data_IF_616294221580
#
_entry.id   IF_616294221580
#
_cell.length_a   1.000
_cell.length_b   1.000
_cell.length_c   1.000
_cell.angle_alpha   90.00
_cell.angle_beta   90.00
_cell.angle_gamma   90.00
#
_symmetry.space_group_name_H-M   'P 1'
#
loop_
_entity.id
_entity.type
_entity.pdbx_description
1 polymer ?
#
# COMPACT_ATOMS: atom_id res chain seq x y z
N UNK A 1 19.51 -38.71 2.40
CA UNK A 1 20.12 -37.28 2.80
C UNK A 1 18.76 -36.93 2.86
N UNK A 2 18.51 -36.05 3.99
CA UNK A 2 16.95 -35.31 4.01
C UNK A 2 17.20 -34.31 3.52
N UNK A 3 16.73 -33.31 3.41
CA UNK A 3 16.33 -31.75 3.12
C UNK A 3 15.08 -31.13 2.13
N UNK A 4 13.62 -31.64 2.52
CA UNK A 4 12.62 -30.93 2.04
C UNK A 4 12.22 -29.56 3.12
N UNK A 5 12.50 -28.63 2.61
CA UNK A 5 12.69 -27.53 3.49
C UNK A 5 10.78 -27.48 3.84
N UNK A 6 10.82 -26.94 4.92
CA UNK A 6 9.20 -26.81 5.27
C UNK A 6 9.14 -25.55 5.19
N UNK A 7 7.68 -25.17 4.80
CA UNK A 7 7.06 -24.04 4.48
C UNK A 7 5.13 -24.15 5.30
N UNK A 8 4.65 -25.15 4.84
CA UNK A 8 3.55 -25.87 5.21
C UNK A 8 3.41 -25.61 6.76
N UNK A 9 4.33 -24.69 7.88
CA UNK A 9 3.79 -24.61 9.20
C UNK A 9 2.60 -23.24 9.77
N UNK A 10 2.39 -22.17 8.88
CA UNK A 10 1.81 -21.19 8.95
C UNK A 10 0.67 -21.78 8.49
N UNK A 11 0.22 -21.68 6.85
CA UNK A 11 -0.76 -22.06 6.40
C UNK A 11 -1.80 -23.44 7.22
N UNK A 12 -1.13 -24.44 7.72
CA UNK A 12 -1.85 -25.54 8.82
C UNK A 12 -2.03 -24.67 9.59
N UNK A 13 -1.84 -24.20 10.58
CA UNK A 13 -2.37 -23.35 11.72
C UNK A 13 -3.70 -22.10 11.39
N UNK A 14 -3.35 -21.99 10.35
CA UNK A 14 -4.14 -20.66 10.19
C UNK A 14 -5.35 -21.68 9.97
N UNK A 15 -5.65 -22.40 8.94
CA UNK A 15 -6.56 -23.41 8.44
C UNK A 15 -7.02 -24.24 9.74
N UNK A 16 -6.81 -24.57 10.68
CA UNK A 16 -6.81 -25.28 11.89
C UNK A 16 -7.72 -24.37 12.73
N UNK A 17 -7.12 -23.47 13.02
CA UNK A 17 -7.98 -21.88 13.32
C UNK A 17 -9.22 -21.38 13.02
N UNK A 18 -9.50 -22.03 11.37
CA UNK A 18 -10.65 -21.96 10.68
C UNK A 18 -11.86 -23.07 11.32
N UNK A 19 -10.80 -23.98 10.89
CA UNK A 19 -12.17 -25.44 11.11
C UNK A 19 -12.80 -25.11 12.39
N UNK A 20 -11.55 -24.90 13.15
CA UNK A 20 -12.29 -24.99 15.34
C UNK A 20 -13.39 -24.11 15.18
N UNK A 21 -13.73 -22.96 14.48
CA UNK A 21 -14.37 -21.84 14.72
C UNK A 21 -15.76 -21.66 13.63
N UNK A 22 -16.08 -22.72 12.75
CA UNK A 22 -16.73 -22.90 11.76
C UNK A 22 -18.41 -23.54 12.63
N UNK A 23 -18.89 -24.01 13.48
CA UNK A 23 -19.98 -24.07 14.42
C UNK A 23 -20.76 -22.55 14.62
N UNK A 24 -22.20 -22.92 14.30
CA UNK A 24 -23.33 -21.78 13.92
C UNK A 24 -23.11 -20.35 14.64
N UNK A 25 -22.51 -20.81 16.40
CA UNK A 25 -22.49 -19.50 17.17
C UNK A 25 -21.54 -18.91 17.36
N UNK A 26 -20.26 -19.38 16.27
CA UNK A 26 -18.57 -18.49 16.08
C UNK A 26 -18.98 -18.41 14.51
N UNK A 27 -19.92 -17.96 13.86
CA UNK A 27 -19.69 -17.47 12.89
C UNK A 27 -19.08 -15.98 12.74
N UNK A 28 -19.63 -15.21 13.74
CA UNK A 28 -19.33 -13.63 13.83
C UNK A 28 -17.70 -13.74 14.50
N UNK A 29 -17.26 -14.73 15.18
CA UNK A 29 -15.94 -14.57 15.77
C UNK A 29 -15.09 -15.40 14.58
N UNK A 30 -15.56 -15.75 13.34
CA UNK A 30 -15.21 -16.57 12.49
C UNK A 30 -14.37 -15.25 11.42
N UNK A 31 -15.75 -14.64 11.21
CA UNK A 31 -15.55 -13.32 10.21
C UNK A 31 -14.88 -12.20 10.87
N UNK A 32 -14.67 -11.61 12.12
CA UNK A 32 -14.22 -11.12 12.66
C UNK A 32 -12.31 -11.19 12.58
N UNK A 33 -12.43 -12.00 12.48
CA UNK A 33 -11.20 -13.09 12.84
C UNK A 33 -10.60 -12.66 11.06
N UNK A 34 -11.03 -13.24 10.12
CA UNK A 34 -11.07 -12.89 8.90
C UNK A 34 -10.55 -11.31 8.20
N UNK A 35 -11.71 -10.04 8.92
CA UNK A 35 -11.60 -8.91 8.59
C UNK A 35 -9.91 -8.48 9.55
N UNK A 36 -9.89 -8.81 10.75
CA UNK A 36 -8.78 -8.48 11.19
C UNK A 36 -7.46 -8.64 10.76
N UNK A 37 -7.45 -10.52 10.20
CA UNK A 37 -5.97 -10.67 9.21
C UNK A 37 -6.25 -9.57 7.96
N UNK A 38 -7.53 -9.60 6.98
CA UNK A 38 -7.70 -8.23 6.31
C UNK A 38 -6.80 -6.98 6.45
N UNK A 39 -7.34 -6.51 7.47
CA UNK A 39 -7.32 -5.04 7.91
C UNK A 39 -5.51 -4.74 8.26
N UNK A 40 -4.96 -5.97 8.70
CA UNK A 40 -3.93 -6.46 8.97
C UNK A 40 -2.96 -6.09 7.68
N UNK A 41 -3.30 -6.70 6.83
CA UNK A 41 -2.42 -6.43 5.43
C UNK A 41 -3.14 -5.39 4.65
N UNK A 42 -3.64 -5.06 4.42
CA UNK A 42 -4.35 -3.19 4.38
C UNK A 42 -3.65 -2.49 4.63
N UNK A 43 -3.19 -2.17 6.47
CA UNK A 43 -2.53 -0.99 6.80
C UNK A 43 -0.79 -1.52 6.31
N UNK A 44 -0.42 -2.42 6.14
CA UNK A 44 1.21 -3.02 5.52
C UNK A 44 1.22 -2.03 4.36
N UNK A 45 0.02 -2.72 3.29
CA UNK A 45 -0.06 -2.30 1.99
C UNK A 45 0.06 -0.48 2.05
N UNK A 46 -0.96 -0.18 3.12
CA UNK A 46 -1.24 1.46 2.67
C UNK A 46 0.21 2.14 3.48
N UNK A 47 0.84 1.81 4.22
CA UNK A 47 2.25 2.41 4.21
C UNK A 47 3.32 1.80 3.52
N UNK A 48 3.54 0.96 2.11
CA UNK A 48 4.32 0.79 1.46
C UNK A 48 3.92 1.99 0.46
N UNK A 49 2.64 1.80 -0.16
CA UNK A 49 2.14 3.14 -0.53
C UNK A 49 2.34 4.09 0.03
N UNK A 50 2.39 4.78 1.33
CA UNK A 50 3.16 5.98 1.33
C UNK A 50 4.61 5.98 1.47
N UNK A 51 5.23 5.00 1.57
CA UNK A 51 6.89 5.40 1.96
C UNK A 51 6.95 5.28 0.09
N UNK A 52 6.46 4.87 -1.17
CA UNK A 52 6.74 4.95 -2.60
C UNK A 52 6.19 6.58 -2.80
N UNK A 53 5.34 7.03 -2.49
CA UNK A 53 4.58 8.68 -2.21
C UNK A 53 5.66 9.32 -1.65
N UNK A 54 6.07 9.02 -0.60
CA UNK A 54 7.85 9.98 -0.25
C UNK A 54 8.96 9.92 -1.26
N UNK A 55 8.95 8.76 -1.65
CA UNK A 55 10.10 8.49 -2.81
C UNK A 55 10.09 9.23 -3.88
N UNK A 56 8.67 9.15 -4.42
CA UNK A 56 8.48 10.34 -5.62
C UNK A 56 8.27 11.62 -5.25
N UNK A 57 7.77 12.37 -3.86
CA UNK A 57 7.99 13.58 -3.60
C UNK A 57 9.42 14.05 -3.27
N UNK A 58 10.54 13.28 -3.02
CA UNK A 58 11.70 13.14 -3.29
C UNK A 58 12.10 13.36 -4.52
N UNK A 59 11.87 12.23 -5.37
CA UNK A 59 12.56 12.44 -6.70
C UNK A 59 12.08 13.69 -7.06
N UNK A 60 10.72 14.02 -7.33
CA UNK A 60 10.07 15.63 -7.57
C UNK A 60 11.06 16.48 -7.11
N UNK A 61 11.19 16.62 -6.26
CA UNK A 61 12.37 17.76 -5.37
C UNK A 61 13.70 17.86 -6.13
N UNK A 62 14.12 16.78 -6.20
CA UNK A 62 15.52 17.18 -7.19
C UNK A 62 14.94 17.10 -8.82
N UNK A 63 14.56 16.93 -9.43
CA UNK A 63 13.85 16.97 -10.71
C UNK A 63 13.43 18.68 -10.75
N UNK A 64 12.66 19.51 -9.57
CA UNK A 64 12.72 20.74 -9.56
C UNK A 64 13.94 21.40 -9.85
N UNK A 65 14.81 21.19 -9.05
CA UNK A 65 16.19 21.59 -8.60
C UNK A 65 16.84 21.71 -10.01
N UNK A 66 16.77 20.45 -10.85
CA UNK A 66 17.95 20.09 -11.73
C UNK A 66 17.22 20.79 -12.82
N UNK A 67 15.72 20.89 -13.41
CA UNK A 67 15.38 22.33 -14.17
C UNK A 67 15.48 23.58 -13.75
N UNK A 68 15.64 23.46 -12.57
CA UNK A 68 15.69 25.22 -12.20
C UNK A 68 17.47 25.57 -13.00
N UNK A 69 17.83 24.97 -12.22
CA UNK A 69 19.32 24.77 -12.87
C UNK A 69 19.83 24.96 -14.21
N UNK A 70 19.49 23.81 -15.05
CA UNK A 70 18.91 23.92 -16.63
C UNK A 70 18.49 25.49 -16.59
N UNK A 71 17.72 25.97 -16.42
CA UNK A 71 17.14 26.93 -16.91
C UNK A 71 17.77 28.10 -16.72
N UNK A 72 18.86 28.23 -15.50
CA UNK A 72 20.19 29.35 -15.45
C UNK A 72 21.04 29.33 -16.22
N UNK A 73 21.34 28.12 -17.01
CA UNK A 73 22.33 27.62 -17.47
C UNK A 73 21.91 26.98 -19.15
N UNK A 74 20.90 27.71 -19.73
CA UNK A 74 20.37 27.52 -20.71
C UNK A 74 20.94 27.86 -22.18
N UNK A 75 21.94 28.41 -21.89
CA UNK A 75 22.95 29.09 -23.52
C UNK A 75 23.77 27.91 -23.57
N UNK A 76 24.19 26.83 -22.65
CA UNK A 76 25.04 25.15 -22.14
C UNK A 76 24.44 24.46 -22.34
N UNK A 77 22.75 24.09 -22.57
CA UNK A 77 21.65 22.69 -22.59
C UNK A 77 21.19 23.21 -23.72
N UNK A 78 21.21 22.14 -24.42
CA UNK A 78 20.00 21.87 -25.37
C UNK A 78 18.73 21.67 -24.98
N UNK A 79 17.83 22.56 -25.71
CA UNK A 79 16.15 22.70 -25.35
C UNK A 79 15.41 21.06 -25.24
N UNK A 80 15.99 20.20 -26.03
CA UNK A 80 15.44 19.08 -25.94
C UNK A 80 15.31 18.34 -24.77
N UNK A 81 16.96 18.44 -23.72
CA UNK A 81 17.26 18.35 -22.31
C UNK A 81 15.85 18.29 -21.18
N UNK A 82 15.61 19.85 -21.40
CA UNK A 82 15.07 20.63 -20.65
C UNK A 82 13.59 19.63 -20.68
N UNK A 83 13.28 19.79 -21.54
CA UNK A 83 11.56 18.90 -21.96
C UNK A 83 11.65 17.67 -21.65
N UNK A 84 12.50 17.19 -21.60
CA UNK A 84 12.59 15.82 -21.13
C UNK A 84 12.76 15.69 -19.62
N UNK A 85 13.04 16.95 -18.88
CA UNK A 85 12.76 16.78 -17.75
C UNK A 85 11.58 17.46 -17.29
N UNK A 86 11.10 18.40 -17.54
CA UNK A 86 9.88 18.22 -17.51
C UNK A 86 8.81 17.48 -17.44
N UNK A 87 8.70 16.64 -18.95
CA UNK A 87 7.62 15.68 -18.89
C UNK A 87 8.10 14.53 -17.89
N UNK A 88 9.00 14.40 -17.44
CA UNK A 88 9.83 13.47 -16.15
C UNK A 88 8.94 13.82 -14.96
N UNK A 89 9.08 15.32 -14.77
CA UNK A 89 8.07 16.17 -13.33
C UNK A 89 6.75 15.69 -13.84
N UNK A 90 6.18 16.04 -14.76
CA UNK A 90 4.50 15.72 -14.84
C UNK A 90 4.07 14.45 -14.80
N UNK A 91 4.82 13.25 -15.59
CA UNK A 91 4.77 11.72 -15.28
C UNK A 91 5.05 11.78 -13.43
N UNK A 92 5.44 11.82 -12.69
CA UNK A 92 5.94 11.98 -11.17
C UNK A 92 4.96 12.29 -10.52
N UNK A 93 4.38 13.54 -11.10
CA UNK A 93 3.12 14.06 -10.30
C UNK A 93 1.66 13.40 -10.49
N UNK A 94 2.24 12.65 -11.63
CA UNK A 94 0.68 12.05 -12.15
C UNK A 94 1.19 10.66 -11.50
N UNK A 95 2.24 10.42 -10.62
CA UNK A 95 2.95 8.79 -10.26
C UNK A 95 2.14 9.08 -8.73
N UNK A 96 2.57 10.41 -8.08
CA UNK A 96 2.13 10.74 -6.53
C UNK A 96 0.38 11.20 -6.62
N UNK A 97 0.18 10.98 -8.08
CA UNK A 97 -1.31 11.69 -7.52
C UNK A 97 -2.23 9.81 -7.17
N UNK A 98 -1.81 9.51 -7.85
CA UNK A 98 -2.38 8.04 -8.57
C UNK A 98 -2.13 6.80 -7.04
N UNK A 99 -0.70 7.31 -6.03
CA UNK A 99 -0.37 6.55 -4.99
C UNK A 99 -1.03 7.25 -4.08
N UNK A 100 -1.59 8.55 -4.07
CA UNK A 100 -2.31 9.24 -3.06
C UNK A 100 -3.47 8.79 -2.97
N UNK A 101 -4.32 8.51 -4.08
CA UNK A 101 -5.76 8.25 -4.48
C UNK A 101 -5.75 6.98 -4.21
N UNK A 102 -4.52 6.01 -4.39
CA UNK A 102 -4.94 4.86 -3.73
C UNK A 102 -4.57 4.26 -2.46
N UNK A 103 -3.67 5.03 -1.78
CA UNK A 103 -3.55 5.03 0.03
C UNK A 103 -5.36 5.40 0.59
N UNK A 104 -5.52 6.80 -0.21
CA UNK A 104 -7.31 6.92 0.25
C UNK A 104 -7.86 5.88 0.28
N UNK A 105 -8.07 5.19 -1.09
CA UNK A 105 -9.08 4.32 -1.27
C UNK A 105 -8.58 3.14 -0.47
N UNK A 106 -7.32 2.67 0.16
CA UNK A 106 -6.92 1.20 1.19
C UNK A 106 -7.60 2.07 2.18
N UNK A 107 -7.37 3.28 3.07
CA UNK A 107 -7.76 3.46 4.52
C UNK A 107 -9.46 3.54 4.18
N UNK A 108 -9.85 3.67 2.81
CA UNK A 108 -11.69 3.79 2.96
C UNK A 108 -12.33 2.30 3.08
N UNK A 109 -10.97 1.69 2.58
CA UNK A 109 -11.95 -0.29 2.74
C UNK A 109 -11.24 -0.56 4.18
N UNK A 110 -10.45 -0.31 4.48
CA UNK A 110 -9.58 -0.66 6.39
C UNK A 110 -10.82 -0.15 7.32
N UNK A 111 -11.35 1.30 6.97
CA UNK A 111 -12.34 1.87 8.00
C UNK A 111 -13.53 0.96 7.62
N UNK A 112 -13.91 0.45 6.67
CA UNK A 112 -15.40 -0.26 6.18
C UNK A 112 -15.26 -1.38 7.51
N UNK A 113 -14.04 -2.13 6.88
CA UNK A 113 -14.08 -3.31 7.37
C UNK A 113 -13.61 -3.31 9.22
N UNK A 114 -12.76 -1.89 9.93
CA UNK A 114 -13.21 -1.95 10.86
C UNK A 114 -14.38 -1.65 11.35
N UNK A 115 -15.12 -1.05 11.06
CA UNK A 115 -16.87 -0.80 11.67
C UNK A 115 -17.58 -2.19 11.47
N UNK A 116 -17.26 -3.22 11.01
CA UNK A 116 -17.89 -4.41 10.39
C UNK A 116 -17.76 -5.29 11.68
N UNK A 117 -16.01 -5.44 12.49
CA UNK A 117 -15.44 -6.08 12.99
C UNK A 117 -16.12 -5.23 14.90
N UNK A 118 -16.35 -4.16 14.69
CA UNK A 118 -17.20 -3.61 15.76
C UNK A 118 -18.45 -4.22 15.97
N UNK A 119 -19.47 -3.85 15.11
CA UNK A 119 -20.94 -4.60 15.01
C UNK A 119 -20.58 -6.47 15.34
N UNK A 120 -19.73 -6.70 14.73
CA UNK A 120 -20.11 -8.40 15.18
C UNK A 120 -19.22 -8.56 16.55
N UNK A 121 -18.28 -7.64 17.25
CA UNK A 121 -18.10 -7.69 18.54
C UNK A 121 -19.31 -7.23 19.77
N UNK A 122 -20.23 -6.36 19.39
CA UNK A 122 -21.64 -5.88 19.99
C UNK A 122 -22.68 -6.99 20.01
N UNK A 123 -22.32 -7.53 19.18
CA UNK A 123 -23.47 -8.83 18.55
C UNK A 123 -23.24 -10.15 19.71
N UNK A 124 -22.13 -9.73 20.54
CA UNK A 124 -22.10 -11.08 21.51
C UNK A 124 -22.55 -10.95 23.04
#
# INVERSE_FOLDING_TARGET
MAGSGSSSGISGRALNELMDLSAESEVPKFMSFIFLKQITKEKAFANMLRDQADNVRSFLEKLHVMIYEMKRVRSLVGNDSLECLKESQEMENNNLKALTDLVTQTEDVIRRKEGHVDIMELSK
#
